data_IF_347181729828
#
_entry.id   IF_347181729828
#
_cell.length_a   1.000
_cell.length_b   1.000
_cell.length_c   1.000
_cell.angle_alpha   90.00
_cell.angle_beta   90.00
_cell.angle_gamma   90.00
#
_symmetry.space_group_name_H-M   'P 1'
#
loop_
_entity.id
_entity.type
_entity.pdbx_description
1 polymer ?
#
# COMPACT_ATOMS: atom_id res chain seq x y z
N UNK A 1 -18.40 -5.63 23.42
CA UNK A 1 -18.60 -3.93 23.53
C UNK A 1 -19.17 -3.36 22.49
N UNK A 2 -20.26 -2.14 22.89
CA UNK A 2 -20.53 -1.17 21.80
C UNK A 2 -20.40 -0.31 21.72
N UNK A 3 -19.81 0.24 20.50
CA UNK A 3 -19.16 1.82 19.88
C UNK A 3 -20.58 2.20 19.34
N UNK A 4 -21.24 3.25 19.88
CA UNK A 4 -22.51 4.40 19.45
C UNK A 4 -22.31 5.59 19.26
N UNK A 5 -23.23 6.41 18.48
CA UNK A 5 -23.36 7.39 18.10
C UNK A 5 -22.17 8.15 17.16
N UNK A 6 -21.94 7.73 16.15
CA UNK A 6 -20.88 7.46 15.05
C UNK A 6 -21.49 7.53 14.00
N UNK A 7 -20.94 8.28 12.58
CA UNK A 7 -21.41 8.62 11.54
C UNK A 7 -20.45 7.32 11.06
N UNK A 8 -21.16 6.14 10.87
CA UNK A 8 -20.46 4.79 10.50
C UNK A 8 -20.46 4.84 8.70
N UNK A 9 -19.40 4.14 8.47
CA UNK A 9 -19.06 4.25 7.32
C UNK A 9 -19.04 3.07 6.61
N UNK A 10 -20.47 2.40 6.43
CA UNK A 10 -20.80 1.34 5.77
C UNK A 10 -19.90 1.01 4.20
N UNK A 11 -20.13 -0.05 3.56
CA UNK A 11 -19.46 -0.47 2.09
C UNK A 11 -20.24 0.52 1.32
N UNK A 12 -21.54 1.03 1.30
CA UNK A 12 -21.95 2.12 0.22
C UNK A 12 -22.92 3.30 0.98
N UNK A 13 -23.23 3.23 2.16
CA UNK A 13 -23.73 4.51 2.62
C UNK A 13 -22.54 4.80 4.31
N UNK A 14 -22.90 5.97 4.11
CA UNK A 14 -22.88 6.42 6.36
C UNK A 14 -24.25 6.32 6.44
N UNK A 15 -23.72 5.80 7.95
CA UNK A 15 -25.47 6.18 8.83
C UNK A 15 -24.66 7.19 9.84
N UNK A 16 -25.56 8.55 9.61
CA UNK A 16 -25.36 9.01 10.40
C UNK A 16 -25.22 9.17 11.72
N UNK A 17 -25.76 8.50 13.21
CA UNK A 17 -25.63 8.26 13.78
C UNK A 17 -26.21 6.63 14.22
N UNK A 18 -25.50 5.86 13.55
CA UNK A 18 -24.82 4.54 13.85
C UNK A 18 -23.74 3.79 14.80
N UNK A 19 -24.49 2.77 15.46
CA UNK A 19 -23.68 1.81 16.24
C UNK A 19 -23.23 0.42 15.85
N UNK A 20 -21.74 0.50 16.78
CA UNK A 20 -21.27 -1.01 16.28
C UNK A 20 -21.22 -1.67 17.42
N UNK A 21 -21.78 -2.98 17.59
CA UNK A 21 -21.09 -4.12 18.39
C UNK A 21 -20.44 -4.79 17.86
N UNK A 22 -19.39 -4.96 18.88
CA UNK A 22 -17.94 -6.08 18.65
C UNK A 22 -17.98 -7.07 19.53
N UNK A 23 -17.85 -8.27 19.14
CA UNK A 23 -18.11 -9.47 19.59
C UNK A 23 -16.39 -10.54 19.48
N UNK A 24 -15.96 -11.18 20.20
CA UNK A 24 -14.41 -11.79 20.03
C UNK A 24 -13.80 -10.96 18.91
N UNK A 25 -14.22 -10.37 19.17
CA UNK A 25 -13.10 -9.75 17.87
C UNK A 25 -14.05 -9.41 16.32
N UNK A 26 -15.07 -9.63 16.31
CA UNK A 26 -15.86 -9.65 15.21
C UNK A 26 -16.89 -8.61 15.37
N UNK A 27 -17.48 -7.88 13.86
CA UNK A 27 -18.29 -6.77 14.14
C UNK A 27 -19.55 -7.93 14.42
N UNK A 28 -20.59 -7.94 15.41
CA UNK A 28 -21.63 -9.04 15.47
C UNK A 28 -22.94 -8.29 15.11
N UNK A 29 -23.43 -7.00 15.43
CA UNK A 29 -24.46 -6.28 14.81
C UNK A 29 -23.94 -4.78 14.63
N UNK A 30 -25.00 -4.16 13.80
CA UNK A 30 -24.55 -2.78 13.29
C UNK A 30 -26.68 -2.17 13.62
N UNK A 31 -26.22 -1.27 14.07
CA UNK A 31 -27.46 -0.73 14.19
C UNK A 31 -27.50 0.89 13.59
N UNK A 32 -28.43 1.58 13.68
CA UNK A 32 -29.12 2.92 12.34
C UNK A 32 -29.17 3.84 13.32
N UNK A 33 -28.93 3.46 14.99
CA UNK A 33 -29.38 4.47 15.54
C UNK A 33 -28.43 4.35 16.90
N UNK A 34 -28.07 5.70 18.08
CA UNK A 34 -27.45 5.32 19.03
C UNK A 34 -27.64 4.11 19.81
N UNK A 35 -26.78 3.30 20.71
CA UNK A 35 -27.81 2.73 21.47
C UNK A 35 -27.01 2.63 23.24
N UNK A 36 -28.22 2.78 24.05
CA UNK A 36 -27.53 3.12 25.71
C UNK A 36 -26.60 1.78 26.41
N UNK A 37 -26.07 2.50 27.00
CA UNK A 37 -24.62 1.83 27.74
C UNK A 37 -23.53 1.04 27.36
N UNK A 38 -23.30 2.16 26.05
CA UNK A 38 -21.95 1.79 25.03
C UNK A 38 -20.78 2.22 25.56
N UNK A 39 -19.61 1.38 25.82
CA UNK A 39 -18.79 1.13 25.92
C UNK A 39 -17.67 2.45 25.53
N UNK A 40 -18.42 2.62 24.33
CA UNK A 40 -17.14 3.80 23.77
C UNK A 40 -18.73 5.14 23.10
N UNK A 41 -18.70 6.35 22.90
CA UNK A 41 -19.70 7.36 22.64
C UNK A 41 -18.84 7.87 21.33
N UNK A 42 -19.60 7.91 20.36
CA UNK A 42 -18.34 8.55 19.17
C UNK A 42 -18.54 10.22 19.03
N UNK A 43 -19.97 10.66 19.84
CA UNK A 43 -20.19 12.04 19.65
C UNK A 43 -20.40 12.36 18.00
N UNK A 44 -20.29 11.95 17.41
CA UNK A 44 -20.63 12.43 15.60
C UNK A 44 -19.60 12.07 14.82
N UNK A 45 -18.17 11.86 15.60
CA UNK A 45 -17.07 11.01 14.80
C UNK A 45 -17.47 9.99 14.00
N UNK A 46 -16.31 9.91 12.91
CA UNK A 46 -16.44 8.61 11.91
C UNK A 46 -15.74 7.59 12.57
N UNK A 47 -16.55 6.51 12.06
CA UNK A 47 -16.37 5.31 12.83
C UNK A 47 -16.24 4.56 10.85
N UNK A 48 -15.04 4.19 10.30
CA UNK A 48 -14.37 3.54 9.16
C UNK A 48 -13.98 2.17 10.01
N UNK A 49 -14.05 1.27 8.54
CA UNK A 49 -13.32 0.26 8.39
C UNK A 49 -11.70 0.68 8.28
N UNK A 50 -10.92 0.06 9.42
CA UNK A 50 -9.34 -0.32 9.04
C UNK A 50 -8.32 0.37 8.23
N UNK A 51 -7.29 0.92 7.96
CA UNK A 51 -6.66 1.21 6.71
C UNK A 51 -6.09 -0.30 6.04
N UNK A 52 -6.10 -0.83 5.01
CA UNK A 52 -5.12 -1.65 4.72
C UNK A 52 -4.21 -1.22 3.53
N UNK A 53 -3.07 -1.04 3.62
CA UNK A 53 -2.02 -0.09 2.80
C UNK A 53 -1.08 -1.22 2.42
N UNK A 54 -1.47 -1.44 0.99
CA UNK A 54 -0.45 -2.75 0.46
C UNK A 54 0.96 -2.02 0.02
N UNK A 55 1.11 -1.07 -0.15
CA UNK A 55 2.24 -0.29 -0.18
C UNK A 55 3.19 0.40 0.73
N UNK A 56 3.85 0.00 1.33
CA UNK A 56 4.15 1.18 2.69
C UNK A 56 5.67 1.07 2.48
N UNK A 57 6.75 1.91 1.74
CA UNK A 57 8.53 1.92 1.43
C UNK A 57 8.76 2.85 2.15
N UNK A 58 8.99 2.67 4.11
CA UNK A 58 9.20 2.94 4.80
C UNK A 58 10.36 2.15 5.37
N UNK A 59 9.87 0.81 5.41
CA UNK A 59 10.99 -0.03 6.73
C UNK A 59 12.58 0.13 6.73
N UNK A 60 13.08 0.45 5.55
CA UNK A 60 14.54 0.97 4.86
C UNK A 60 14.99 1.89 6.30
N UNK A 61 13.54 3.19 5.90
CA UNK A 61 13.60 4.35 6.52
C UNK A 61 14.11 3.92 7.90
N UNK A 62 13.23 3.45 8.71
CA UNK A 62 12.98 3.04 9.97
C UNK A 62 14.57 2.36 10.60
N UNK A 63 14.61 1.37 10.21
CA UNK A 63 15.56 0.68 10.44
C UNK A 63 17.49 1.56 10.15
N UNK A 64 17.40 2.24 9.08
CA UNK A 64 18.16 3.20 8.62
C UNK A 64 17.76 4.98 8.66
N UNK A 65 17.98 5.19 9.51
CA UNK A 65 17.13 6.63 9.51
C UNK A 65 18.28 7.32 8.40
N UNK A 66 19.66 7.79 8.39
CA UNK A 66 20.41 8.15 7.86
C UNK A 66 21.01 6.73 7.13
N UNK A 67 21.38 6.94 5.61
CA UNK A 67 22.66 6.30 4.80
C UNK A 67 23.84 5.78 5.58
N UNK A 68 24.02 4.52 5.67
CA UNK A 68 24.94 3.94 6.49
C UNK A 68 24.86 4.41 8.22
N UNK A 69 23.73 4.96 9.18
CA UNK A 69 23.88 4.76 10.07
C UNK A 69 22.11 3.70 10.32
N UNK A 70 22.92 2.64 11.41
CA UNK A 70 21.40 1.67 11.29
C UNK A 70 21.25 1.54 12.80
N UNK A 71 19.98 1.56 13.04
CA UNK A 71 19.39 1.58 14.31
C UNK A 71 19.10 -0.23 14.39
N UNK A 72 19.19 -0.53 15.69
CA UNK A 72 18.13 -2.03 16.22
C UNK A 72 16.99 -2.17 15.41
N UNK A 73 16.98 -3.68 14.61
CA UNK A 73 15.97 -3.69 13.35
C UNK A 73 14.26 -3.97 14.43
N UNK A 74 14.19 -4.33 16.10
CA UNK A 74 13.27 -4.22 16.54
C UNK A 74 12.90 -2.82 16.72
N UNK A 75 13.89 -2.04 17.23
CA UNK A 75 13.46 -0.50 17.44
C UNK A 75 12.74 -0.21 15.98
N UNK A 76 13.41 -0.14 14.76
CA UNK A 76 12.43 0.09 13.86
C UNK A 76 10.91 -0.28 13.46
N UNK A 77 11.39 -1.47 13.46
CA UNK A 77 9.67 -2.16 13.58
C UNK A 77 8.75 -1.97 14.13
N UNK A 78 9.31 -1.48 15.76
CA UNK A 78 8.68 -0.94 16.62
C UNK A 78 8.16 0.65 16.24
N UNK A 79 9.22 1.40 15.66
CA UNK A 79 8.53 2.54 14.93
C UNK A 79 7.88 2.83 14.08
N UNK A 80 8.34 2.15 13.04
CA UNK A 80 7.43 1.83 11.85
C UNK A 80 5.65 1.51 12.56
N UNK A 81 5.46 0.18 13.30
CA UNK A 81 4.00 -0.35 14.00
C UNK A 81 3.60 1.15 14.60
N UNK A 82 4.11 1.92 14.74
CA UNK A 82 3.75 3.27 15.84
C UNK A 82 3.27 3.72 15.05
N UNK A 83 3.71 4.51 13.73
CA UNK A 83 3.27 5.13 12.77
C UNK A 83 2.52 4.74 11.99
N UNK A 84 2.30 3.61 11.33
CA UNK A 84 1.15 2.64 11.23
C UNK A 84 -0.04 2.74 12.26
N UNK A 85 -0.34 2.54 13.06
CA UNK A 85 -1.27 2.44 13.83
C UNK A 85 -1.79 3.47 14.13
N UNK A 86 -1.20 4.65 14.22
CA UNK A 86 -1.27 6.34 14.84
C UNK A 86 -2.13 7.30 13.43
N UNK A 87 -1.99 6.33 12.26
CA UNK A 87 -2.16 6.40 10.71
C UNK A 87 -3.67 5.81 10.49
N UNK A 88 -4.50 5.00 11.58
CA UNK A 88 -5.32 4.25 11.22
C UNK A 88 -5.13 2.91 10.24
N UNK A 89 -4.10 2.65 10.40
CA UNK A 89 -3.32 1.31 9.57
C UNK A 89 -3.20 0.11 10.29
N UNK A 90 -4.53 -0.59 10.06
CA UNK A 90 -4.63 -1.87 10.86
C UNK A 90 -3.96 -3.22 10.20
N UNK A 91 -3.97 -3.12 8.57
CA UNK A 91 -2.79 -4.23 7.91
C UNK A 91 -2.27 -3.10 7.27
N UNK A 92 -0.83 -3.59 7.17
CA UNK A 92 -0.08 -3.09 6.15
C UNK A 92 0.83 -3.70 5.54
N UNK A 93 1.57 -3.51 4.55
CA UNK A 93 2.17 -4.69 3.53
C UNK A 93 3.90 -3.61 2.98
N UNK A 94 4.65 -4.03 3.82
CA UNK A 94 6.26 -3.68 3.76
C UNK A 94 6.46 -3.65 2.59
N UNK A 95 6.81 -2.78 1.76
CA UNK A 95 7.04 -3.07 0.16
C UNK A 95 8.78 -2.99 0.77
N UNK A 96 9.34 -4.07 -0.05
CA UNK A 96 10.88 -4.01 0.04
C UNK A 96 11.14 -4.37 -1.11
N UNK A 97 12.49 -3.85 -2.32
CA UNK A 97 12.82 -4.15 -3.54
C UNK A 97 14.17 -4.85 -3.01
N UNK A 98 13.73 -5.67 -4.13
CA UNK A 98 14.96 -6.65 -4.74
C UNK A 98 15.95 -6.61 -5.81
N UNK A 99 16.80 -5.49 -5.85
CA UNK A 99 17.33 -5.07 -7.36
C UNK A 99 18.73 -5.18 -7.23
N UNK A 100 19.19 -5.68 -8.28
CA UNK A 100 20.38 -5.96 -8.79
C UNK A 100 21.54 -4.98 -8.15
N UNK A 101 21.19 -3.48 -8.66
CA UNK A 101 22.32 -2.28 -8.62
C UNK A 101 22.15 -2.11 -7.18
N UNK A 102 21.24 -2.17 -6.24
CA UNK A 102 21.45 -2.14 -4.81
C UNK A 102 22.14 -3.21 -4.44
N UNK A 103 22.73 -4.20 -5.16
CA UNK A 103 23.70 -5.21 -4.41
C UNK A 103 25.08 -4.34 -4.47
N UNK A 104 25.37 -2.97 -4.62
CA UNK A 104 26.42 -2.25 -4.15
C UNK A 104 25.85 -0.85 -3.37
N UNK A 105 24.01 -0.81 -2.67
CA UNK A 105 23.83 -0.21 -1.75
C UNK A 105 23.99 -0.90 -0.54
N UNK A 106 24.32 -0.42 0.27
CA UNK A 106 24.66 -1.69 1.12
C UNK A 106 23.39 -2.04 2.24
N UNK A 107 21.96 -0.99 1.69
CA UNK A 107 20.06 -1.45 2.47
C UNK A 107 19.59 -2.03 1.57
N UNK A 108 19.85 -2.06 0.45
CA UNK A 108 19.18 -3.72 -0.59
C UNK A 108 20.08 -4.51 -0.67
N UNK A 109 21.31 -4.51 -0.38
CA UNK A 109 21.70 -6.04 -0.20
C UNK A 109 20.93 -7.32 -0.13
N UNK A 110 20.94 -8.25 -0.98
CA UNK A 110 19.75 -9.24 -0.36
C UNK A 110 19.83 -9.91 0.72
N UNK A 111 20.70 -9.99 1.95
CA UNK A 111 20.89 -10.65 2.69
C UNK A 111 20.41 -9.57 4.00
N UNK A 112 20.46 -8.54 3.42
CA UNK A 112 19.91 -7.40 4.52
C UNK A 112 18.02 -7.58 4.48
N UNK A 113 17.59 -7.39 2.81
CA UNK A 113 16.04 -7.49 2.63
C UNK A 113 15.94 -8.45 3.73
N UNK A 114 16.57 -9.96 3.70
CA UNK A 114 16.41 -10.65 3.90
C UNK A 114 15.84 -10.92 5.29
N UNK A 115 17.22 -10.28 5.95
CA UNK A 115 17.06 -10.22 7.85
C UNK A 115 16.19 -8.95 8.49
N UNK A 116 15.35 -8.38 7.36
CA UNK A 116 14.64 -7.22 7.75
C UNK A 116 13.14 -8.37 7.44
N UNK A 117 12.93 -8.91 6.60
CA UNK A 117 12.02 -9.65 6.43
C UNK A 117 11.80 -10.54 7.90
N UNK A 118 12.67 -11.31 8.07
CA UNK A 118 12.87 -12.29 8.89
C UNK A 118 12.05 -11.75 10.37
N UNK A 119 13.06 -10.37 10.57
CA UNK A 119 12.90 -9.81 11.66
C UNK A 119 10.82 -9.55 11.60
N UNK A 120 10.76 -8.77 10.69
CA UNK A 120 9.17 -8.32 10.44
C UNK A 120 8.55 -9.28 11.22
N UNK A 121 8.80 -10.39 10.47
CA UNK A 121 8.56 -11.86 10.38
C UNK A 121 7.81 -12.35 12.31
N UNK A 122 9.39 -12.60 12.57
CA UNK A 122 9.44 -12.97 14.02
C UNK A 122 8.87 -11.99 14.93
N UNK A 123 8.52 -10.52 14.56
CA UNK A 123 7.72 -9.93 15.24
C UNK A 123 6.33 -9.71 15.16
N UNK A 124 5.67 -10.28 14.09
CA UNK A 124 4.24 -9.98 14.02
C UNK A 124 3.47 -10.43 15.07
N UNK A 125 4.03 -11.66 16.02
CA UNK A 125 3.33 -11.88 17.41
C UNK A 125 2.98 -10.23 18.07
N UNK A 126 4.13 -9.68 18.23
CA UNK A 126 4.55 -8.90 19.32
C UNK A 126 4.01 -7.47 18.59
N UNK A 127 3.74 -7.12 17.14
CA UNK A 127 3.73 -5.83 16.82
C UNK A 127 1.73 -5.78 16.67
N UNK A 128 1.51 -4.73 16.64
CA UNK A 128 -0.39 -4.27 16.90
C UNK A 128 -0.79 -4.26 15.57
N UNK A 129 -0.08 -3.67 14.18
CA UNK A 129 -0.35 -3.51 13.15
C UNK A 129 -0.34 -5.12 12.49
N UNK A 130 -1.20 -5.72 11.77
CA UNK A 130 -0.84 -6.87 11.25
C UNK A 130 -0.32 -6.98 9.67
N UNK A 131 1.38 -7.26 10.27
CA UNK A 131 2.03 -6.78 8.76
C UNK A 131 2.48 -7.94 7.77
N UNK A 132 2.59 -7.55 6.75
CA UNK A 132 2.75 -8.64 5.66
C UNK A 132 3.83 -7.76 4.98
N UNK A 133 4.20 -8.59 3.63
CA UNK A 133 5.37 -8.51 3.01
C UNK A 133 4.61 -8.57 1.72
N UNK A 134 5.18 -7.20 1.16
CA UNK A 134 4.63 -6.38 -0.28
C UNK A 134 6.68 -6.81 -0.93
N UNK A 135 7.08 -8.02 -1.69
CA UNK A 135 8.11 -8.16 -2.44
C UNK A 135 8.36 -8.01 -3.91
N UNK A 136 9.28 -7.03 -3.79
CA UNK A 136 9.15 -6.26 -5.37
C UNK A 136 10.56 -6.57 -5.71
N UNK A 137 10.01 -7.30 -7.27
CA UNK A 137 11.78 -7.81 -7.83
C UNK A 137 11.78 -7.00 -9.44
N UNK A 138 13.06 -6.58 -9.47
CA UNK A 138 13.15 -6.21 -10.80
C UNK A 138 12.87 -7.30 -12.05
N UNK A 139 12.26 -7.31 -12.86
CA UNK A 139 12.29 -8.34 -14.00
C UNK A 139 13.80 -8.53 -14.83
N UNK A 140 14.41 -7.80 -14.71
CA UNK A 140 15.94 -8.55 -15.52
C UNK A 140 16.78 -9.01 -14.08
N UNK A 141 16.41 -9.10 -12.87
CA UNK A 141 16.86 -9.70 -11.74
C UNK A 141 17.02 -11.10 -11.75
N UNK A 142 18.72 -11.80 -11.82
CA UNK A 142 18.78 -12.96 -12.66
C UNK A 142 18.51 -14.45 -11.30
N UNK A 143 18.30 -14.04 -9.91
CA UNK A 143 17.92 -14.89 -8.87
C UNK A 143 16.65 -14.38 -8.52
N UNK A 144 15.61 -13.90 -9.25
CA UNK A 144 14.50 -13.43 -8.84
C UNK A 144 13.64 -14.49 -8.53
N UNK A 145 13.73 -15.36 -9.54
CA UNK A 145 12.48 -16.83 -8.93
C UNK A 145 13.29 -17.54 -7.51
N UNK A 146 14.77 -18.19 -7.95
CA UNK A 146 14.94 -18.49 -6.68
C UNK A 146 14.82 -17.40 -5.04
N UNK A 147 14.28 -16.14 -5.13
CA UNK A 147 14.41 -15.48 -4.23
C UNK A 147 12.85 -15.62 -3.54
N UNK A 148 11.84 -15.58 -4.86
CA UNK A 148 10.33 -15.29 -4.75
C UNK A 148 10.07 -17.07 -4.45
N UNK A 149 10.59 -17.64 -4.48
CA UNK A 149 10.47 -19.72 -3.98
C UNK A 149 10.70 -19.73 -2.64
N UNK A 150 12.11 -19.06 -2.16
CA UNK A 150 12.34 -19.53 -0.65
C UNK A 150 11.21 -18.42 0.04
N UNK A 151 10.89 -16.75 -0.55
CA UNK A 151 10.08 -15.90 0.48
C UNK A 151 8.97 -16.59 0.37
N UNK A 152 8.01 -17.50 -0.61
CA UNK A 152 6.68 -18.23 -0.68
C UNK A 152 6.86 -19.56 0.34
N UNK A 153 7.83 -20.15 0.26
CA UNK A 153 7.79 -21.36 0.93
C UNK A 153 8.16 -20.87 2.38
N UNK A 154 8.67 -20.31 2.81
CA UNK A 154 8.91 -20.04 4.42
C UNK A 154 8.02 -19.13 4.64
N UNK A 155 6.46 -18.73 3.67
CA UNK A 155 5.19 -17.69 4.03
C UNK A 155 5.86 -16.38 4.45
N UNK A 156 6.76 -15.85 4.27
CA UNK A 156 7.72 -14.49 4.09
C UNK A 156 6.66 -13.93 3.35
N UNK A 157 6.63 -14.09 1.78
CA UNK A 157 5.66 -12.98 0.79
C UNK A 157 4.17 -13.34 0.73
N UNK A 158 3.73 -11.77 0.78
CA UNK A 158 2.05 -12.11 0.98
C UNK A 158 1.74 -11.17 -0.21
N UNK A 159 2.31 -10.50 -1.25
CA UNK A 159 2.60 -9.18 -2.07
C UNK A 159 3.40 -9.99 -2.91
N UNK A 160 3.45 -9.89 -4.65
CA UNK A 160 4.60 -9.74 -5.30
C UNK A 160 3.96 -8.49 -6.00
N UNK A 161 5.42 -8.28 -6.70
CA UNK A 161 5.26 -6.53 -8.01
C UNK A 161 6.38 -7.13 -8.61
N UNK A 162 6.38 -7.12 -9.87
CA UNK A 162 7.24 -6.79 -11.18
C UNK A 162 7.35 -5.42 -11.37
N UNK A 163 8.60 -4.56 -11.42
CA UNK A 163 8.97 -3.59 -11.40
C UNK A 163 10.08 -3.69 -12.93
N UNK A 164 9.82 -2.56 -13.70
CA UNK A 164 10.83 -2.55 -14.61
C UNK A 164 11.21 -0.86 -14.40
N UNK A 165 12.46 -0.98 -14.02
CA UNK A 165 13.10 0.34 -13.78
C UNK A 165 14.16 0.76 -15.04
N UNK A 166 14.44 -0.31 -16.27
CA UNK A 166 15.02 0.21 -17.52
C UNK A 166 15.03 1.14 -17.95
N UNK A 167 15.97 2.30 -18.40
CA UNK A 167 15.83 3.56 -18.97
C UNK A 167 14.52 3.46 -20.28
N UNK A 168 13.59 4.33 -20.62
CA UNK A 168 12.77 4.65 -21.53
C UNK A 168 11.34 3.64 -20.62
N UNK A 169 11.36 2.95 -19.72
CA UNK A 169 10.50 2.08 -19.18
C UNK A 169 9.37 3.23 -17.86
N UNK A 170 8.22 3.05 -17.66
CA UNK A 170 7.78 3.22 -16.73
C UNK A 170 7.74 4.48 -16.18
N UNK A 171 7.98 5.01 -14.78
CA UNK A 171 8.92 5.84 -14.30
C UNK A 171 9.89 6.52 -15.18
N UNK A 172 10.95 6.06 -15.86
CA UNK A 172 12.01 6.50 -16.54
C UNK A 172 11.68 6.45 -18.23
N UNK A 173 10.56 6.74 -18.67
CA UNK A 173 10.36 6.54 -19.95
C UNK A 173 11.06 7.76 -20.68
N UNK A 174 10.86 8.74 -19.55
CA UNK A 174 11.73 10.29 -20.14
C UNK A 174 12.83 10.08 -19.81
N UNK A 175 13.73 9.96 -21.00
CA UNK A 175 15.42 9.88 -21.39
C UNK A 175 16.09 11.21 -20.82
N UNK A 176 15.52 12.27 -21.06
CA UNK A 176 16.24 13.47 -21.03
C UNK A 176 15.93 13.66 -19.34
N UNK A 177 15.07 13.36 -18.99
CA UNK A 177 15.26 14.27 -17.80
C UNK A 177 15.48 13.04 -16.57
N UNK A 178 16.00 11.78 -17.25
CA UNK A 178 16.72 10.85 -16.63
C UNK A 178 18.15 10.99 -16.64
N UNK A 179 18.74 11.32 -17.66
CA UNK A 179 19.90 12.02 -18.24
C UNK A 179 20.14 13.18 -17.24
N UNK A 180 18.82 13.91 -17.41
CA UNK A 180 19.45 15.65 -16.02
C UNK A 180 19.96 15.25 -14.72
N UNK A 181 19.02 14.05 -14.20
CA UNK A 181 19.03 13.74 -13.01
C UNK A 181 20.49 12.68 -12.35
N UNK A 182 20.56 11.61 -13.74
CA UNK A 182 22.19 11.15 -13.75
C UNK A 182 23.36 12.19 -13.13
N UNK A 183 23.22 13.09 -14.41
CA UNK A 183 24.28 14.55 -14.35
C UNK A 183 24.30 14.97 -12.93
N UNK A 184 23.14 15.14 -12.35
CA UNK A 184 22.92 16.06 -11.05
C UNK A 184 23.04 14.92 -9.87
N UNK A 185 23.20 13.94 -9.89
CA UNK A 185 23.40 12.69 -8.98
C UNK A 185 24.90 12.31 -8.95
N UNK A 186 25.42 12.15 -10.15
CA UNK A 186 27.06 11.53 -10.71
C UNK A 186 28.15 12.23 -10.97
N UNK A 187 27.24 13.87 -10.97
CA UNK A 187 28.58 14.84 -11.02
C UNK A 187 29.23 14.93 -12.38
N UNK A 188 27.85 14.33 -13.28
CA UNK A 188 28.60 14.06 -14.49
C UNK A 188 28.09 15.37 -15.49
N UNK A 189 28.66 15.63 -16.54
CA UNK A 189 28.12 16.57 -17.66
C UNK A 189 26.93 15.81 -18.40
N UNK A 190 26.17 16.96 -19.21
CA UNK A 190 25.13 15.84 -19.44
C UNK A 190 25.25 14.75 -20.99
N UNK A 191 26.07 15.60 -21.34
CA UNK A 191 26.56 14.25 -22.62
C UNK A 191 26.96 12.94 -21.91
N UNK A 192 27.57 12.92 -21.01
CA UNK A 192 28.35 11.95 -20.15
C UNK A 192 27.02 11.11 -19.27
N UNK A 193 26.09 12.03 -18.89
CA UNK A 193 24.48 11.39 -18.36
C UNK A 193 23.70 10.69 -19.54
N UNK A 194 23.84 11.01 -21.08
CA UNK A 194 23.17 10.59 -21.81
C UNK A 194 23.83 9.33 -22.55
N UNK A 195 25.13 9.03 -22.60
CA UNK A 195 25.93 8.22 -22.97
C UNK A 195 25.49 7.21 -22.09
N UNK A 196 25.76 7.17 -20.89
CA UNK A 196 25.60 6.02 -19.53
C UNK A 196 24.50 5.96 -19.47
N UNK A 197 23.30 6.49 -20.18
CA UNK A 197 21.91 6.33 -19.73
C UNK A 197 21.84 5.48 -21.26
N UNK A 198 22.07 5.59 -22.61
CA UNK A 198 22.29 4.72 -23.63
C UNK A 198 23.01 3.18 -23.52
N UNK A 199 24.41 3.35 -22.79
CA UNK A 199 25.15 2.20 -22.17
C UNK A 199 24.32 1.09 -21.56
N UNK A 200 23.01 2.06 -20.76
CA UNK A 200 22.15 0.65 -20.01
C UNK A 200 21.56 0.04 -20.75
N UNK A 201 20.80 0.71 -21.68
CA UNK A 201 19.36 0.31 -22.50
C UNK A 201 20.42 -0.54 -23.39
N UNK A 202 21.59 -0.52 -23.64
CA UNK A 202 22.23 -1.74 -24.78
C UNK A 202 22.88 -2.84 -23.80
N UNK A 203 22.97 -2.73 -22.78
CA UNK A 203 23.52 -3.65 -21.30
C UNK A 203 21.95 -4.61 -21.29
N UNK A 204 21.01 -4.02 -21.05
CA UNK A 204 19.48 -4.83 -20.89
C UNK A 204 19.69 -5.67 -22.36
N UNK A 205 19.51 -4.90 -23.44
CA UNK A 205 19.23 -6.20 -24.65
C UNK A 205 20.37 -7.07 -24.59
N UNK A 206 21.48 -6.84 -24.29
CA UNK A 206 22.08 -8.25 -24.68
C UNK A 206 21.95 -9.31 -23.24
N UNK A 207 20.83 -9.06 -22.11
CA UNK A 207 20.99 -9.63 -21.28
C UNK A 207 19.03 -10.35 -21.06
N UNK A 208 18.34 -9.90 -22.29
CA UNK A 208 16.90 -9.82 -22.44
C UNK A 208 16.70 -11.87 -22.37
N UNK A 209 18.20 -12.34 -22.59
CA UNK A 209 17.53 -13.82 -22.23
C UNK A 209 16.83 -14.09 -21.21
N UNK A 210 15.89 -15.48 -21.45
CA UNK A 210 15.12 -16.20 -20.26
C UNK A 210 14.06 -15.10 -19.44
N UNK A 211 14.47 -13.91 -19.42
CA UNK A 211 13.29 -12.68 -18.62
C UNK A 211 11.72 -13.36 -18.89
N UNK A 212 10.79 -13.67 -20.06
CA UNK A 212 10.05 -13.75 -20.05
C UNK A 212 9.39 -15.68 -19.29
N UNK A 213 10.35 -16.48 -19.23
CA UNK A 213 10.27 -17.71 -19.24
C UNK A 213 10.04 -17.61 -17.78
N UNK A 214 11.23 -16.62 -16.86
CA UNK A 214 11.20 -16.04 -15.49
C UNK A 214 10.15 -15.52 -14.44
N UNK A 215 9.70 -14.50 -15.07
CA UNK A 215 8.38 -13.75 -15.06
C UNK A 215 6.86 -15.10 -15.20
N UNK A 216 6.71 -15.74 -15.94
CA UNK A 216 5.79 -16.88 -16.05
C UNK A 216 5.91 -17.53 -14.98
N UNK A 217 7.30 -18.27 -14.53
CA UNK A 217 7.11 -19.15 -13.47
C UNK A 217 7.16 -18.68 -11.71
N UNK A 218 7.58 -17.08 -11.74
CA UNK A 218 7.05 -16.51 -10.54
C UNK A 218 5.59 -16.22 -10.39
N UNK A 219 4.91 -16.16 -12.06
CA UNK A 219 3.48 -15.69 -12.16
C UNK A 219 3.03 -17.61 -11.58
N UNK A 220 2.93 -18.01 -11.89
CA UNK A 220 2.45 -19.70 -11.33
C UNK A 220 2.58 -19.91 -10.70
N UNK A 221 4.14 -19.22 -9.65
CA UNK A 221 4.34 -20.11 -8.36
C UNK A 221 3.03 -18.88 -7.42
N UNK A 222 2.83 -17.77 -7.48
CA UNK A 222 2.35 -16.65 -6.68
C UNK A 222 0.68 -17.61 -6.90
N UNK A 223 0.70 -17.83 -8.29
CA UNK A 223 -1.02 -18.55 -8.15
C UNK A 223 -1.06 -19.78 -7.60
N UNK A 224 -0.19 -20.40 -7.35
CA UNK A 224 -0.11 -21.74 -6.46
C UNK A 224 -0.27 -21.50 -5.47
N UNK A 225 -0.05 -20.34 -4.39
CA UNK A 225 0.15 -20.26 -3.59
C UNK A 225 -0.90 -18.96 -3.02
N UNK A 226 -1.83 -18.48 -3.87
CA UNK A 226 -2.72 -17.91 -3.77
C UNK A 226 -2.06 -15.92 -3.43
N UNK A 227 -0.75 -15.98 -3.85
CA UNK A 227 -0.21 -14.40 -3.66
C UNK A 227 -0.49 -13.82 -4.91
N UNK A 228 -1.47 -12.56 -4.32
CA UNK A 228 -1.60 -11.66 -5.56
C UNK A 228 -0.44 -11.15 -6.15
N UNK A 229 -0.07 -10.85 -7.59
CA UNK A 229 0.49 -10.44 -8.64
C UNK A 229 0.72 -9.14 -9.24
N UNK A 230 1.31 -8.21 -8.76
CA UNK A 230 1.57 -6.82 -9.14
C UNK A 230 2.47 -6.34 -10.24
N UNK A 231 1.65 -5.43 -11.35
CA UNK A 231 2.66 -4.75 -12.36
C UNK A 231 3.32 -3.35 -11.66
N UNK A 232 4.10 -2.81 -11.75
CA UNK A 232 4.74 -1.43 -11.18
C UNK A 232 5.08 -0.72 -12.35
N UNK A 233 4.84 0.77 -11.85
CA UNK A 233 4.63 1.73 -12.84
C UNK A 233 4.46 1.57 -14.48
N UNK A 234 3.15 1.13 -14.47
CA UNK A 234 2.94 0.53 -15.98
C UNK A 234 2.56 2.02 -16.79
N UNK A 235 2.80 2.28 -18.17
CA UNK A 235 3.56 3.65 -18.85
C UNK A 235 2.36 2.78 -20.16
N UNK A 236 2.52 2.01 -20.33
CA UNK A 236 1.73 1.61 -22.14
C UNK A 236 0.53 0.84 -22.44
N UNK A 237 -0.61 0.73 -23.06
CA UNK A 237 -1.41 -0.58 -23.20
C UNK A 237 -0.77 -2.03 -23.07
N UNK A 238 0.08 -1.53 -23.55
CA UNK A 238 0.92 -3.22 -23.91
C UNK A 238 2.11 -4.02 -23.05
N UNK A 239 2.44 -2.86 -21.87
CA UNK A 239 3.10 -3.33 -21.14
C UNK A 239 1.40 -3.98 -20.11
N UNK A 240 0.67 -3.18 -19.80
CA UNK A 240 -0.98 -3.64 -19.13
C UNK A 240 -0.73 -5.13 -19.61
N UNK A 241 -0.84 -5.25 -20.73
CA UNK A 241 -1.46 -6.33 -21.50
C UNK A 241 -0.61 -7.56 -21.10
N UNK A 242 0.91 -7.28 -21.38
CA UNK A 242 1.85 -8.93 -21.27
C UNK A 242 1.50 -8.97 -19.39
N UNK A 243 1.50 -7.52 -18.55
CA UNK A 243 1.59 -8.02 -17.05
C UNK A 243 0.15 -8.62 -16.81
N UNK A 244 -1.12 -8.45 -17.33
CA UNK A 244 -2.30 -9.17 -17.25
C UNK A 244 -1.86 -10.17 -17.74
N UNK A 245 -1.60 -11.00 -19.03
CA UNK A 245 -1.00 -11.94 -19.31
C UNK A 245 -0.64 -12.90 -18.60
N UNK A 246 0.43 -12.33 -17.83
CA UNK A 246 0.96 -13.28 -16.78
C UNK A 246 0.21 -13.04 -15.12
N UNK A 247 -0.95 -12.93 -15.65
CA UNK A 247 -1.89 -12.97 -14.38
C UNK A 247 -1.68 -12.16 -13.10
N UNK A 248 -1.13 -10.23 -13.61
CA UNK A 248 -1.25 -9.58 -12.57
C UNK A 248 -2.65 -9.36 -12.24
N UNK A 249 -3.19 -8.61 -11.13
CA UNK A 249 -4.57 -8.35 -10.75
C UNK A 249 -4.15 -7.36 -10.52
N UNK A 250 -2.90 -6.34 -10.30
CA UNK A 250 -3.22 -4.87 -9.75
C UNK A 250 -2.19 -4.40 -10.75
N UNK A 251 -2.35 -3.00 -10.93
CA UNK A 251 -1.86 -1.93 -11.50
C UNK A 251 -1.14 -1.28 -10.71
N UNK A 252 0.13 -1.19 -10.25
CA UNK A 252 0.56 -0.14 -8.97
C UNK A 252 1.55 1.08 -9.80
N UNK A 253 0.74 2.19 -9.26
CA UNK A 253 1.42 3.50 -9.69
C UNK A 253 1.27 3.52 -11.57
N UNK A 254 0.48 3.16 -12.24
CA UNK A 254 0.23 3.45 -13.51
C UNK A 254 0.39 5.31 -13.66
N UNK A 255 1.23 5.08 -14.50
CA UNK A 255 2.44 6.82 -15.15
C UNK A 255 1.33 7.25 -15.69
N UNK A 256 0.53 6.94 -16.71
CA UNK A 256 -0.22 6.80 -17.96
C UNK A 256 -1.61 7.29 -17.56
N UNK A 257 -2.46 7.97 -18.09
CA UNK A 257 -4.23 7.67 -18.35
C UNK A 257 -4.31 6.85 -18.73
N UNK A 258 -3.51 6.32 -20.01
CA UNK A 258 -3.71 5.03 -21.05
C UNK A 258 -3.88 4.00 -20.35
N UNK A 259 -2.43 3.38 -19.63
CA UNK A 259 -2.31 2.65 -19.14
C UNK A 259 -3.51 2.11 -17.76
N UNK A 260 -4.03 3.35 -16.93
CA UNK A 260 -4.54 3.26 -16.08
C UNK A 260 -5.81 2.46 -16.80
N UNK A 261 -6.23 2.98 -17.79
CA UNK A 261 -7.43 3.09 -18.47
C UNK A 261 -7.48 1.49 -18.84
N UNK A 262 -6.36 0.79 -19.66
CA UNK A 262 -5.92 -0.40 -19.97
C UNK A 262 -6.20 -1.32 -18.94
N UNK A 263 -5.60 -1.13 -17.69
CA UNK A 263 -5.52 -1.64 -16.38
C UNK A 263 -7.20 -1.85 -16.36
N UNK A 264 -7.96 -1.20 -16.00
CA UNK A 264 -9.37 -1.12 -15.59
C UNK A 264 -9.82 -2.08 -16.84
N UNK A 265 -9.88 -1.61 -18.09
CA UNK A 265 -10.61 -2.70 -18.78
C UNK A 265 -10.36 -4.24 -18.75
N UNK A 266 -9.24 -4.41 -18.74
CA UNK A 266 -9.01 -5.78 -17.90
C UNK A 266 -9.16 -6.30 -16.30
N UNK A 267 -10.11 -5.31 -15.70
CA UNK A 267 -10.64 -6.14 -14.01
C UNK A 267 -9.01 -5.76 -13.52
N UNK A 268 -7.72 -5.12 -13.66
CA UNK A 268 -6.77 -4.70 -12.92
C UNK A 268 -7.29 -3.92 -11.83
N UNK A 269 -6.95 -3.90 -10.38
CA UNK A 269 -7.00 -3.10 -9.59
C UNK A 269 -5.98 -2.10 -9.98
N UNK A 270 -6.33 -0.48 -10.31
CA UNK A 270 -5.22 0.58 -10.26
C UNK A 270 -5.05 0.96 -8.21
N UNK A 271 -3.33 1.30 -7.58
CA UNK A 271 -3.10 1.56 -6.55
C UNK A 271 -2.35 3.24 -7.04
N UNK A 272 -2.20 3.67 -6.14
CA UNK A 272 -1.99 5.17 -6.33
C UNK A 272 -1.64 5.64 -4.69
N UNK A 273 -0.35 6.43 -4.65
CA UNK A 273 -0.05 7.11 -3.71
C UNK A 273 -1.25 8.22 -2.96
N UNK A 274 -1.24 8.01 -1.28
CA UNK A 274 -2.30 8.89 -0.86
C UNK A 274 -1.63 10.11 -0.69
N UNK A 275 -0.16 10.40 -0.82
CA UNK A 275 0.34 11.81 -0.75
C UNK A 275 -0.32 12.53 -1.73
N UNK A 276 0.38 11.51 -2.93
CA UNK A 276 0.04 12.06 -4.33
C UNK A 276 -1.58 12.63 -4.46
N UNK A 277 -2.68 11.72 -3.85
CA UNK A 277 -3.76 12.02 -4.09
C UNK A 277 -3.94 13.39 -3.26
N UNK A 278 -3.91 13.45 -2.04
CA UNK A 278 -3.89 14.84 -1.11
C UNK A 278 -3.15 16.16 -1.52
N UNK A 279 -2.05 15.57 -2.14
CA UNK A 279 -1.57 17.07 -3.07
C UNK A 279 -2.17 17.26 -4.11
N UNK A 280 -2.72 16.34 -5.09
CA UNK A 280 -3.46 16.94 -6.43
C UNK A 280 -2.74 17.32 -7.53
N UNK A 281 -1.22 16.73 -7.34
CA UNK A 281 -0.25 17.23 -7.89
C UNK A 281 0.70 15.61 -8.14
N UNK A 282 1.35 15.48 -9.35
CA UNK A 282 2.20 14.39 -9.39
C UNK A 282 3.69 15.16 -9.28
N UNK A 283 4.39 15.19 -8.68
CA UNK A 283 6.00 15.18 -8.38
C UNK A 283 6.66 15.05 -10.14
N UNK A 284 6.64 13.55 -10.67
CA UNK A 284 7.28 13.62 -11.60
C UNK A 284 6.60 13.77 -12.95
N UNK A 285 5.03 14.02 -12.91
CA UNK A 285 4.46 14.56 -13.86
C UNK A 285 3.93 13.34 -15.23
N UNK A 286 3.56 12.03 -14.12
CA UNK A 286 3.07 11.12 -14.60
C UNK A 286 1.08 11.34 -13.80
N UNK A 287 0.80 10.69 -14.08
CA UNK A 287 -0.52 10.72 -13.81
C UNK A 287 -0.98 11.13 -12.58
N UNK A 288 -1.53 12.05 -11.77
CA UNK A 288 -1.93 12.16 -10.59
C UNK A 288 -3.17 11.18 -10.09
N UNK A 289 -3.37 10.94 -9.33
CA UNK A 289 -4.42 9.99 -8.35
C UNK A 289 -5.11 10.79 -8.21
N UNK A 290 -5.56 12.02 -8.16
CA UNK A 290 -6.70 13.10 -8.05
C UNK A 290 -7.64 12.50 -9.80
N UNK A 291 -6.59 13.39 -10.32
CA UNK A 291 -7.24 12.92 -12.07
C UNK A 291 -7.44 11.49 -12.38
N UNK A 292 -7.17 10.77 -11.89
CA UNK A 292 -7.21 9.42 -11.82
C UNK A 292 -8.72 8.46 -10.85
N UNK A 293 -8.78 9.40 -10.12
CA UNK A 293 -10.02 9.12 -9.34
C UNK A 293 -11.01 10.30 -10.12
N UNK A 294 -11.08 11.39 -10.73
CA UNK A 294 -11.98 12.06 -11.20
C UNK A 294 -12.43 11.62 -12.35
N UNK A 295 -11.57 10.65 -13.48
CA UNK A 295 -12.39 9.73 -14.53
C UNK A 295 -12.48 8.40 -13.95
N UNK A 296 -12.55 7.81 -12.59
CA UNK A 296 -12.74 6.60 -12.28
C UNK A 296 -11.93 5.36 -12.50
N UNK A 297 -10.44 5.57 -12.69
CA UNK A 297 -9.54 5.28 -12.87
C UNK A 297 -8.60 4.70 -11.56
N UNK A 298 -9.32 5.17 -10.23
CA UNK A 298 -8.47 5.09 -8.75
C UNK A 298 -9.18 4.28 -8.46
N UNK A 299 -8.71 2.89 -7.92
CA UNK A 299 -9.10 1.57 -7.07
C UNK A 299 -8.44 1.76 -5.54
N UNK A 300 -7.14 1.84 -5.71
CA UNK A 300 -6.88 1.98 -3.94
C UNK A 300 -5.72 3.07 -3.85
N UNK A 301 -5.81 3.33 -2.91
CA UNK A 301 -4.67 4.61 -2.13
C UNK A 301 -3.99 3.54 -1.03
N UNK A 302 -2.98 3.91 -0.92
CA UNK A 302 -1.53 3.32 -0.73
C UNK A 302 -0.53 4.21 0.17
N UNK A 303 -0.33 3.70 1.06
CA UNK A 303 0.61 5.13 1.72
C UNK A 303 1.87 5.46 1.46
N UNK A 304 2.48 5.15 0.19
CA UNK A 304 3.87 4.90 -0.36
C UNK A 304 4.52 5.16 0.67
N UNK A 305 5.37 6.62 0.92
CA UNK A 305 6.00 7.28 1.54
C UNK A 305 5.80 7.65 2.99
N UNK A 306 4.06 7.68 3.17
CA UNK A 306 3.45 8.26 4.27
C UNK A 306 2.20 8.22 4.63
N UNK A 307 1.99 7.33 5.43
CA UNK A 307 0.86 6.98 5.91
C UNK A 307 -0.50 7.38 6.61
N UNK A 308 0.66 8.70 7.07
CA UNK A 308 -0.88 9.46 7.75
C UNK A 308 -1.40 10.68 6.78
N UNK A 309 -1.26 10.33 4.80
CA UNK A 309 -2.02 11.15 4.22
C UNK A 309 -3.09 10.07 3.81
N UNK A 310 -3.13 9.14 4.13
CA UNK A 310 -4.48 8.11 4.25
C UNK A 310 -5.73 8.83 4.27
N UNK A 311 -6.05 9.27 5.54
CA UNK A 311 -7.22 9.86 6.05
C UNK A 311 -7.08 11.07 5.47
N UNK A 312 -6.47 12.49 5.40
CA UNK A 312 -6.60 13.29 4.63
C UNK A 312 -6.94 12.87 3.06
N UNK A 313 -6.54 12.31 3.01
CA UNK A 313 -6.52 12.03 0.89
C UNK A 313 -8.03 11.39 0.97
N UNK A 314 -8.35 10.29 1.90
CA UNK A 314 -9.85 9.79 1.57
C UNK A 314 -11.10 10.79 1.98
N UNK A 315 -10.67 11.85 2.94
CA UNK A 315 -11.94 13.20 3.14
C UNK A 315 -11.76 14.11 1.95
N UNK A 316 -10.23 14.30 1.41
CA UNK A 316 -10.50 15.20 0.45
C UNK A 316 -11.31 14.17 -1.02
N UNK A 317 -10.60 13.36 -1.26
CA UNK A 317 -11.44 12.28 -2.30
C UNK A 317 -12.85 12.51 -2.07
N UNK A 318 -13.19 12.60 -1.33
CA UNK A 318 -14.99 11.86 -0.72
C UNK A 318 -15.63 13.37 -1.39
N UNK A 319 -15.29 14.39 -1.23
CA UNK A 319 -15.78 15.76 -1.89
C UNK A 319 -16.45 15.85 -3.17
N UNK A 320 -15.55 14.83 -4.19
CA UNK A 320 -15.96 14.02 -5.64
C UNK A 320 -16.12 13.09 -5.85
N UNK A 321 -16.06 12.40 -4.89
CA UNK A 321 -16.55 11.16 -4.84
C UNK A 321 -18.15 11.23 -5.04
N UNK A 322 -18.46 10.23 -6.23
CA UNK A 322 -20.04 9.77 -6.51
C UNK A 322 -20.85 8.95 -5.54
N UNK A 323 -20.05 8.59 -5.09
CA UNK A 323 -20.73 7.60 -3.40
C UNK A 323 -20.37 8.35 -1.81
N UNK A 324 -19.56 9.65 -1.93
CA UNK A 324 -19.07 10.54 -1.04
C UNK A 324 -18.13 9.88 -0.10
N UNK A 325 -18.02 9.68 1.42
CA UNK A 325 -17.41 9.40 2.13
C UNK A 325 -17.24 7.24 2.03
N UNK A 326 -18.35 7.07 1.75
CA UNK A 326 -18.33 5.33 1.38
C UNK A 326 -17.61 4.85 0.21
N UNK A 327 -17.28 5.63 -1.12
CA UNK A 327 -16.69 5.25 -1.91
C UNK A 327 -15.54 6.10 -1.69
N UNK A 328 -14.90 6.89 -1.41
CA UNK A 328 -13.26 7.44 -1.09
C UNK A 328 -13.10 6.45 -0.07
N UNK A 329 -13.48 5.96 0.85
CA UNK A 329 -13.10 5.18 2.23
C UNK A 329 -12.72 3.86 1.32
N UNK A 330 -13.39 3.17 0.22
CA UNK A 330 -12.99 2.16 -0.25
C UNK A 330 -11.75 1.89 -0.50
N UNK A 331 -11.26 3.33 -1.14
CA UNK A 331 -10.16 2.83 -1.86
C UNK A 331 -8.55 2.46 -0.73
N UNK A 332 -9.12 2.80 0.54
CA UNK A 332 -8.24 2.40 1.94
C UNK A 332 -8.64 1.80 2.25
N UNK A 333 -9.42 0.67 2.30
CA UNK A 333 -10.33 -0.62 2.72
C UNK A 333 -10.41 -1.99 2.06
N UNK A 334 -11.97 -1.61 1.67
CA UNK A 334 -12.96 -2.66 0.87
C UNK A 334 -12.11 -3.42 -0.37
N UNK A 335 -11.33 -2.21 -1.19
CA UNK A 335 -10.94 -2.30 -1.57
C UNK A 335 -9.29 -2.66 -1.94
N UNK A 336 -8.48 -2.83 -1.38
CA UNK A 336 -7.40 -3.00 -1.11
C UNK A 336 -7.47 -4.86 -0.78
N UNK A 337 -8.62 -5.02 0.39
CA UNK A 337 -8.85 -5.94 0.64
C UNK A 337 -9.07 -7.17 -0.48
N UNK A 338 -9.90 -6.72 -1.27
CA UNK A 338 -10.59 -7.39 -1.89
C UNK A 338 -9.49 -7.77 -3.21
N UNK A 339 -8.34 -6.70 -3.52
CA UNK A 339 -7.42 -7.31 -4.19
C UNK A 339 -6.51 -8.04 -3.99
N UNK A 340 -5.82 -8.03 -2.33
CA UNK A 340 -5.35 -8.91 -1.74
C UNK A 340 -5.89 -10.31 -1.20
N UNK A 341 -7.21 -10.41 -1.43
CA UNK A 341 -7.80 -11.39 -1.36
C UNK A 341 -8.20 -11.97 0.64
N UNK A 342 -8.30 -10.77 0.79
CA UNK A 342 -9.23 -10.29 2.42
C UNK A 342 -10.01 -10.55 2.30
N UNK A 343 -10.68 -11.69 2.65
CA UNK A 343 -12.11 -11.58 2.83
C UNK A 343 -12.76 -11.06 4.37
N UNK A 344 -12.03 -11.43 5.56
CA UNK A 344 -11.85 -11.34 6.09
C UNK A 344 -12.44 -9.79 7.10
N UNK A 345 -12.27 -9.08 6.34
CA UNK A 345 -11.67 -7.08 6.77
C UNK A 345 -12.47 -6.67 5.58
N UNK A 346 -12.23 -5.18 5.69
CA UNK A 346 -11.81 -3.62 5.01
C UNK A 346 -13.43 -3.43 4.98
N UNK A 347 -14.29 -3.58 5.69
CA UNK A 347 -15.67 -3.57 5.59
C UNK A 347 -16.02 -3.28 7.24
N UNK A 348 -17.35 -2.58 7.52
CA UNK A 348 -18.48 -3.13 8.73
C UNK A 348 -19.21 -3.39 8.26
N UNK A 349 -18.99 -4.86 8.16
CA UNK A 349 -20.42 -5.94 7.88
C UNK A 349 -20.16 -6.53 8.89
N UNK A 350 -21.56 -7.49 9.50
CA UNK A 350 -21.74 -8.70 10.44
C UNK A 350 -20.59 -9.54 9.55
N UNK A 351 -20.39 -10.49 11.00
CA UNK A 351 -18.88 -11.52 10.99
C UNK A 351 -17.76 -10.63 10.20
N UNK A 352 -17.61 -9.87 9.92
CA UNK A 352 -16.05 -9.43 8.98
C UNK A 352 -15.20 -8.72 10.72
N UNK A 353 -14.12 -9.36 10.55
CA UNK A 353 -12.76 -8.54 11.78
C UNK A 353 -12.79 -7.21 12.07
N UNK A 354 -13.34 -6.87 13.25
CA UNK A 354 -13.86 -5.35 14.10
C UNK A 354 -12.14 -4.80 13.70
N UNK A 355 -11.30 -4.53 12.90
CA UNK A 355 -10.65 -3.87 12.11
C UNK A 355 -11.07 -2.41 11.80
N UNK A 356 -11.14 -0.78 12.98
CA UNK A 356 -12.26 -0.58 12.80
C UNK A 356 -10.80 0.90 13.49
N UNK A 357 -11.08 2.40 12.77
CA UNK A 357 -10.67 3.32 12.70
C UNK A 357 -11.59 4.46 13.53
N UNK A 358 -11.64 5.05 14.02
CA UNK A 358 -12.08 6.26 15.04
C UNK A 358 -11.44 7.76 13.94
N UNK A 359 -12.18 8.40 13.81
CA UNK A 359 -11.70 10.12 13.12
C UNK A 359 -12.70 10.96 13.34
N UNK A 360 -11.47 12.24 13.26
CA UNK A 360 -12.68 13.34 13.12
C UNK A 360 -12.43 13.78 11.77
N UNK A 361 -13.26 14.87 10.85
CA UNK A 361 -12.72 15.22 9.78
C UNK A 361 -12.83 16.71 9.96
N UNK A 362 -12.16 17.19 11.07
CA UNK A 362 -11.45 18.61 11.30
C UNK A 362 -10.80 19.40 10.63
N UNK A 363 -10.61 20.12 9.80
CA UNK A 363 -9.04 20.65 8.82
C UNK A 363 -9.09 19.65 7.99
N UNK A 364 -7.64 18.62 7.70
CA UNK A 364 -7.30 17.23 7.75
C UNK A 364 -7.83 16.09 7.84
N UNK A 365 -8.37 16.23 9.03
CA UNK A 365 -8.99 15.16 9.49
C UNK A 365 -7.62 14.40 10.95
N UNK A 366 -8.19 13.81 12.14
CA UNK A 366 -7.45 13.33 12.51
C UNK A 366 -7.75 11.83 13.29
N UNK A 367 -6.93 10.70 13.08
CA UNK A 367 -7.29 9.82 13.78
C UNK A 367 -7.03 9.38 15.65
N UNK A 368 -8.49 9.53 15.93
CA UNK A 368 -8.53 9.51 17.06
C UNK A 368 -8.28 8.05 18.00
N UNK A 369 -8.53 7.16 17.45
CA UNK A 369 -8.37 5.95 17.70
C UNK A 369 -8.24 4.49 17.00
N UNK A 370 -7.77 3.42 17.02
CA UNK A 370 -7.58 2.32 16.08
C UNK A 370 -7.33 1.14 16.95
N UNK A 371 -8.60 0.29 15.93
CA UNK A 371 -8.93 -1.15 16.44
C UNK A 371 -8.34 -2.00 15.37
N UNK A 372 -7.72 -2.98 16.50
CA UNK A 372 -7.62 -4.03 15.33
C UNK A 372 -8.32 -5.62 16.31
N UNK A 373 -8.59 -6.29 15.37
CA UNK A 373 -9.68 -7.52 16.06
C UNK A 373 -10.70 -6.76 17.03
N UNK A 374 -10.92 -5.93 17.36
CA UNK A 374 -11.81 -5.36 18.26
C UNK A 374 -10.97 -4.57 19.82
N UNK A 375 -9.41 -5.11 19.78
CA UNK A 375 -8.58 -4.42 20.26
C UNK A 375 -8.17 -3.24 20.10
N UNK A 376 -8.20 -2.27 20.87
CA UNK A 376 -7.79 -0.55 20.88
C UNK A 376 -6.27 -0.59 20.84
N UNK A 377 -5.52 -0.53 19.37
CA UNK A 377 -4.28 -0.54 19.24
C UNK A 377 -3.35 0.65 19.59
N UNK A 378 -4.45 1.72 19.57
CA UNK A 378 -3.50 3.38 19.23
C UNK A 378 -5.35 4.08 19.82
N UNK A 379 -4.80 5.12 21.08
CA UNK A 379 -5.49 6.00 21.27
C UNK A 379 -5.18 7.48 21.75
N UNK A 380 -5.48 8.41 21.01
CA UNK A 380 -4.78 10.07 21.26
C UNK A 380 -5.27 10.46 22.58
N UNK A 381 -5.72 10.25 23.12
CA UNK A 381 -6.14 10.15 24.78
C UNK A 381 -7.30 11.11 24.73
N UNK A 382 -8.11 11.43 23.66
CA UNK A 382 -9.17 12.38 23.48
C UNK A 382 -10.66 11.57 23.77
N UNK A 383 -11.22 10.42 23.74
CA UNK A 383 -11.78 9.34 23.34
C UNK A 383 -12.57 9.07 24.81
N UNK A 384 -13.50 9.41 25.30
CA UNK A 384 -14.24 9.10 26.17
C UNK A 384 -14.44 7.85 26.61
N UNK A 385 -13.95 6.71 27.62
CA UNK A 385 -14.33 5.72 27.57
C UNK A 385 -15.66 5.84 28.74
N UNK A 386 -16.33 4.59 28.43
CA UNK A 386 -18.11 5.18 29.66
C UNK A 386 -17.50 3.47 30.62
N UNK A 387 -17.45 3.84 31.59
CA UNK A 387 -17.12 2.40 32.57
C UNK A 387 -17.92 1.52 32.07
N UNK A 388 -17.63 0.12 31.51
CA UNK A 388 -18.63 -0.70 31.79
C UNK A 388 -18.52 -1.87 33.23
N UNK A 389 -19.82 -1.13 33.57
CA UNK A 389 -20.56 -1.72 34.98
C UNK A 389 -19.77 -3.60 35.40
#
# INVERSE_FOLDING_TARGET
MWLSDFRVVLPDAVLPRGSVRVEDGAIAEIADSPVPGAALNGEGLILMPGFIDMHGDMIEREVEPRPNVRMPMELGLRDLDRRLKVAGVTTAYAAVSFNPKSAYGHLRSYDHSKAMLRALKEMRGILKVDHRVHARFEINYPKALDVVEELIADGTADLVSLTDHTPGQGQYRDLERLAKKTAQQQGLSHEEAELAVRERIAEKQRHAGDVAATLAAISALCADHGIALASHDDDTVEKVALMHSLGATISEFPVTEEAAREARQRGLFTAMGAPNALRGESYSGNLSAREAHGVGLLDILAADYHPSAILPAVLVLSKTDAAGLAGAARLATANPAHALGLTDRGEIAYGKRADLVIADDAGIGHVRATFRNGQKIFSDGSLMLNPVD
#
